data_IF_099160653538
#
_entry.id   IF_099160653538
#
_cell.length_a   1.000
_cell.length_b   1.000
_cell.length_c   1.000
_cell.angle_alpha   90.00
_cell.angle_beta   90.00
_cell.angle_gamma   90.00
#
_symmetry.space_group_name_H-M   'P 1'
#
loop_
_entity.id
_entity.type
_entity.pdbx_description
1 polymer ?
#
# COMPACT_ATOMS: atom_id res chain seq x y z
N UNK A 1 -25.18 51.66 40.43
CA UNK A 1 -25.16 50.37 41.04
C UNK A 1 -25.40 49.64 40.23
N UNK A 2 -24.66 48.49 39.16
CA UNK A 2 -23.98 47.19 39.70
C UNK A 2 -25.02 46.27 40.01
N UNK A 3 -25.59 45.17 39.00
CA UNK A 3 -24.77 44.11 38.68
C UNK A 3 -25.79 43.01 38.17
N UNK A 4 -25.39 41.81 37.18
CA UNK A 4 -24.88 41.21 36.57
C UNK A 4 -25.70 40.48 35.68
N UNK A 5 -25.65 40.91 34.18
CA UNK A 5 -25.74 39.38 33.43
C UNK A 5 -24.85 38.54 33.41
N UNK A 6 -25.35 37.60 33.67
CA UNK A 6 -24.43 36.35 34.00
C UNK A 6 -24.76 34.95 32.60
N UNK A 7 -23.90 35.42 31.99
CA UNK A 7 -23.87 34.86 30.66
C UNK A 7 -23.77 32.84 31.43
N UNK A 8 -24.49 32.11 30.69
CA UNK A 8 -24.17 30.93 30.79
C UNK A 8 -24.45 30.64 28.89
N UNK A 9 -23.32 30.71 28.31
CA UNK A 9 -22.58 29.91 27.53
C UNK A 9 -22.43 28.67 27.64
N UNK A 10 -22.89 27.55 27.88
CA UNK A 10 -22.74 26.54 27.58
C UNK A 10 -21.23 26.20 25.85
N UNK A 11 -20.01 26.55 26.54
CA UNK A 11 -19.43 25.75 25.73
C UNK A 11 -19.64 24.03 24.95
N UNK A 12 -20.28 23.60 24.21
CA UNK A 12 -20.19 22.64 24.00
C UNK A 12 -19.56 22.70 23.02
N UNK A 13 -17.46 22.06 24.33
CA UNK A 13 -16.50 21.01 23.17
C UNK A 13 -17.23 20.32 23.04
N UNK A 14 -17.48 19.78 21.66
CA UNK A 14 -17.28 18.24 20.89
C UNK A 14 -16.05 18.03 21.29
N UNK A 15 -15.93 17.18 22.38
CA UNK A 15 -14.81 16.29 22.43
C UNK A 15 -15.29 15.10 21.16
N UNK A 16 -14.53 15.11 19.94
CA UNK A 16 -14.98 13.60 18.97
C UNK A 16 -13.59 12.64 19.36
N UNK A 17 -14.22 12.10 20.45
CA UNK A 17 -13.41 10.80 20.71
C UNK A 17 -13.57 10.01 19.26
N UNK A 18 -12.57 9.91 18.76
CA UNK A 18 -12.27 9.16 17.49
C UNK A 18 -12.41 7.92 18.17
N UNK A 19 -13.30 6.92 17.95
CA UNK A 19 -13.56 5.68 18.04
C UNK A 19 -12.97 4.90 17.30
N UNK A 20 -11.74 4.03 17.84
CA UNK A 20 -11.10 3.32 17.09
C UNK A 20 -12.12 1.74 16.54
N UNK A 21 -11.86 2.00 15.36
CA UNK A 21 -12.67 0.56 14.57
C UNK A 21 -12.41 -0.48 15.40
N UNK A 22 -13.32 -1.74 15.49
CA UNK A 22 -13.03 -2.86 15.71
C UNK A 22 -11.60 -3.41 14.83
N UNK A 23 -11.93 -3.22 13.90
CA UNK A 23 -10.51 -3.74 12.99
C UNK A 23 -9.01 -3.17 13.09
N UNK A 24 -9.09 -1.91 13.64
CA UNK A 24 -7.95 -0.94 14.25
C UNK A 24 -7.74 -1.68 15.29
N UNK A 25 -7.92 -2.06 16.44
CA UNK A 25 -8.19 -2.38 17.44
C UNK A 25 -7.72 -4.31 17.50
N UNK A 26 -7.91 -4.81 16.44
CA UNK A 26 -7.77 -6.02 16.26
C UNK A 26 -5.73 -6.03 15.57
N UNK A 27 -6.00 -4.70 14.38
CA UNK A 27 -4.38 -4.50 13.94
C UNK A 27 -3.77 -4.21 15.00
N UNK A 28 -4.13 -3.23 16.24
CA UNK A 28 -3.38 -3.07 17.38
C UNK A 28 -2.70 -4.14 17.83
N UNK A 29 -3.67 -5.37 17.91
CA UNK A 29 -3.46 -6.21 18.61
C UNK A 29 -2.28 -7.17 18.27
N UNK A 30 -2.39 -7.65 17.07
CA UNK A 30 -1.54 -8.24 16.08
C UNK A 30 -0.59 -7.67 16.12
N UNK A 31 -0.53 -6.39 15.85
CA UNK A 31 1.13 -5.61 15.61
C UNK A 31 2.23 -5.34 17.13
N UNK A 32 1.29 -5.63 18.43
CA UNK A 32 1.74 -5.55 18.94
C UNK A 32 2.67 -7.32 19.18
N UNK A 33 2.18 -7.68 18.71
CA UNK A 33 2.81 -9.44 18.53
C UNK A 33 3.78 -9.61 16.86
N UNK A 34 3.83 -8.65 16.06
CA UNK A 34 4.73 -8.86 15.45
C UNK A 34 6.08 -7.63 15.53
N UNK A 35 5.54 -6.35 16.29
CA UNK A 35 6.74 -5.94 16.55
C UNK A 35 7.31 -6.46 18.14
N UNK A 36 6.95 -7.12 18.71
CA UNK A 36 6.89 -7.37 19.36
C UNK A 36 8.34 -8.86 19.29
N UNK A 37 7.64 -9.54 18.27
CA UNK A 37 8.61 -10.96 17.57
C UNK A 37 9.63 -10.09 16.94
N UNK A 38 9.50 -9.20 16.31
CA UNK A 38 10.55 -8.50 15.58
C UNK A 38 11.60 -7.99 16.15
N UNK A 39 11.27 -7.31 17.41
CA UNK A 39 11.91 -6.21 18.26
C UNK A 39 12.59 -6.90 19.46
N UNK A 40 12.31 -8.03 19.94
CA UNK A 40 12.47 -8.76 21.32
C UNK A 40 12.09 -8.75 22.12
N UNK A 41 10.87 -8.29 22.50
CA UNK A 41 9.72 -7.47 23.65
C UNK A 41 8.64 -8.38 23.86
N UNK A 42 9.27 -9.59 24.61
CA UNK A 42 8.55 -10.20 25.16
C UNK A 42 7.13 -10.37 25.84
N UNK A 43 7.24 -9.02 26.51
CA UNK A 43 5.98 -8.49 27.21
C UNK A 43 5.07 -8.17 26.27
N UNK A 44 5.44 -7.45 25.35
CA UNK A 44 4.59 -6.58 24.23
C UNK A 44 3.89 -8.45 23.47
N UNK A 45 4.88 -9.22 22.88
CA UNK A 45 3.73 -10.68 22.35
C UNK A 45 3.26 -10.86 23.20
N UNK A 46 3.10 -11.18 25.17
CA UNK A 46 2.56 -11.71 25.64
C UNK A 46 1.16 -10.94 25.93
N UNK A 47 1.46 -9.76 26.15
CA UNK A 47 0.29 -8.68 25.77
C UNK A 47 -0.54 -9.09 24.73
N UNK A 48 -0.03 -9.79 23.53
CA UNK A 48 -1.36 -9.70 22.60
C UNK A 48 -2.17 -10.80 22.85
N UNK A 49 -1.51 -11.86 23.78
CA UNK A 49 -2.30 -13.26 23.71
C UNK A 49 -3.50 -13.29 24.98
N UNK A 50 -4.31 -14.10 24.69
CA UNK A 50 -4.86 -14.54 25.85
C UNK A 50 -3.96 -15.55 26.92
N UNK A 51 -4.05 -15.55 27.95
CA UNK A 51 -3.38 -16.21 29.01
C UNK A 51 -3.42 -17.86 28.73
N UNK A 52 -4.02 -18.56 27.91
CA UNK A 52 -4.27 -19.79 27.89
C UNK A 52 -4.04 -19.98 26.62
N UNK A 53 -3.96 -18.92 25.73
CA UNK A 53 -3.68 -19.30 24.19
C UNK A 53 -2.38 -20.45 24.03
N UNK A 54 -2.84 -20.99 22.77
CA UNK A 54 -1.86 -21.94 22.38
C UNK A 54 -1.21 -21.43 20.53
N UNK A 55 0.00 -21.76 20.65
CA UNK A 55 0.30 -21.81 19.02
C UNK A 55 0.77 -23.23 18.67
N UNK A 56 0.14 -23.67 17.54
CA UNK A 56 0.14 -24.96 16.06
C UNK A 56 1.48 -24.53 15.60
N UNK A 57 2.73 -24.89 16.15
CA UNK A 57 3.82 -24.94 15.09
C UNK A 57 3.93 -26.07 14.20
N UNK A 58 5.24 -26.56 13.83
CA UNK A 58 5.69 -27.54 13.04
C UNK A 58 7.05 -27.47 12.55
N UNK A 59 7.93 -28.32 12.61
CA UNK A 59 8.57 -28.62 12.70
C UNK A 59 9.17 -29.94 11.88
N UNK A 60 10.42 -30.29 10.82
CA UNK A 60 10.64 -31.57 10.16
C UNK A 60 10.05 -32.91 11.10
N UNK A 61 10.61 -33.09 12.42
CA UNK A 61 10.57 -34.22 13.24
C UNK A 61 9.14 -33.95 14.14
N UNK A 62 8.97 -32.86 14.07
CA UNK A 62 7.25 -33.16 14.91
C UNK A 62 6.11 -31.97 14.13
N UNK A 63 5.37 -32.65 14.01
CA UNK A 63 4.37 -32.22 12.46
C UNK A 63 3.20 -31.67 13.71
N UNK A 64 3.33 -32.04 14.85
CA UNK A 64 2.50 -30.95 15.34
C UNK A 64 2.80 -30.71 17.21
N UNK A 65 3.39 -29.40 16.96
CA UNK A 65 4.39 -29.33 18.42
C UNK A 65 2.86 -28.31 18.78
N UNK A 66 2.67 -27.99 20.06
CA UNK A 66 1.60 -27.20 20.61
C UNK A 66 2.88 -26.34 21.55
N UNK A 67 2.36 -25.32 21.68
CA UNK A 67 3.41 -24.50 22.84
C UNK A 67 2.45 -23.51 23.39
N UNK A 68 2.43 -23.29 24.66
CA UNK A 68 1.65 -22.08 25.09
C UNK A 68 2.37 -20.98 24.60
N UNK A 69 1.83 -20.04 24.32
CA UNK A 69 1.63 -18.80 23.85
C UNK A 69 2.74 -17.84 25.16
N UNK A 70 2.84 -18.11 26.82
CA UNK A 70 3.60 -17.60 27.51
C UNK A 70 4.86 -18.29 27.46
N UNK A 71 5.25 -19.43 26.85
CA UNK A 71 6.81 -19.72 26.58
C UNK A 71 6.93 -19.53 25.35
N UNK A 72 6.60 -19.14 24.26
CA UNK A 72 6.89 -18.85 22.93
C UNK A 72 7.59 -17.62 23.00
N UNK A 73 6.66 -16.65 24.50
CA UNK A 73 7.42 -15.07 24.17
C UNK A 73 8.83 -14.87 25.24
N UNK A 74 8.53 -16.23 25.69
CA UNK A 74 9.99 -16.15 26.49
C UNK A 74 11.33 -16.73 25.05
N UNK A 75 11.27 -17.19 24.34
CA UNK A 75 12.17 -17.62 23.04
C UNK A 75 12.68 -15.98 22.83
N UNK A 76 11.83 -14.89 22.99
CA UNK A 76 12.70 -13.67 22.57
C UNK A 76 13.25 -12.64 23.93
N UNK A 77 14.59 -12.84 24.04
CA UNK A 77 15.47 -12.36 25.15
C UNK A 77 15.02 -10.63 25.20
N UNK A 78 14.65 -10.58 26.79
CA UNK A 78 14.76 -9.51 27.43
C UNK A 78 16.09 -8.38 27.20
N UNK A 79 16.82 -9.12 27.10
CA UNK A 79 18.33 -8.51 27.17
C UNK A 79 18.71 -7.73 25.44
N UNK A 80 18.11 -8.54 24.80
CA UNK A 80 18.15 -7.78 23.16
C UNK A 80 16.85 -7.04 23.06
N UNK A 81 15.81 -6.27 24.10
CA UNK A 81 14.56 -5.80 23.39
C UNK A 81 14.86 -4.35 22.83
N UNK A 82 14.49 -4.11 21.93
CA UNK A 82 14.32 -2.98 21.20
C UNK A 82 15.73 -3.62 19.92
N UNK A 83 16.27 -4.46 19.51
CA UNK A 83 17.09 -4.71 18.56
C UNK A 83 16.25 -5.65 17.26
N UNK A 84 16.47 -4.96 16.35
CA UNK A 84 15.79 -5.76 15.61
C UNK A 84 16.29 -6.91 15.06
N UNK A 85 15.81 -7.65 14.69
CA UNK A 85 16.04 -9.73 14.94
C UNK A 85 16.17 -10.05 12.97
N UNK A 86 15.35 -9.14 12.26
CA UNK A 86 15.68 -9.69 10.84
C UNK A 86 14.17 -9.80 10.43
N UNK A 87 13.01 -10.25 11.68
CA UNK A 87 11.75 -10.41 11.31
C UNK A 87 11.32 -9.29 10.53
N UNK A 88 10.44 -9.11 9.78
CA UNK A 88 9.39 -8.20 9.17
C UNK A 88 8.10 -8.70 8.74
N UNK A 89 7.37 -8.15 9.51
CA UNK A 89 6.13 -8.64 9.72
C UNK A 89 5.65 -7.58 9.31
N UNK A 90 4.14 -8.30 8.48
CA UNK A 90 2.64 -7.44 8.16
C UNK A 90 1.57 -8.24 8.54
N UNK A 91 0.34 -7.46 8.23
CA UNK A 91 -0.81 -8.14 8.34
C UNK A 91 -1.10 -8.08 6.89
N UNK A 92 -2.01 -9.53 6.63
CA UNK A 92 -2.33 -9.76 5.13
C UNK A 92 -4.24 -9.70 4.95
N UNK A 93 -4.32 -10.59 5.73
CA UNK A 93 -5.91 -10.17 6.17
C UNK A 93 -6.73 -10.19 7.29
N UNK A 94 -8.08 -9.76 7.63
CA UNK A 94 -8.95 -9.54 8.94
C UNK A 94 -10.08 -9.96 8.43
N UNK A 95 -10.66 -10.97 9.23
CA UNK A 95 -12.81 -10.79 9.07
C UNK A 95 -12.97 -11.13 10.73
N UNK A 96 -13.79 -10.68 10.70
CA UNK A 96 -14.53 -10.14 11.56
C UNK A 96 -15.89 -10.39 11.88
N UNK A 97 -16.28 -11.30 13.07
CA UNK A 97 -17.54 -10.97 13.21
C UNK A 97 -17.91 -11.12 14.63
N UNK A 98 -18.72 -9.78 14.98
CA UNK A 98 -18.75 -9.52 16.43
C UNK A 98 -17.87 -9.33 16.83
N UNK A 99 -17.76 -10.01 18.31
CA UNK A 99 -16.73 -10.59 19.29
C UNK A 99 -16.21 -11.66 18.66
N UNK A 100 -15.81 -12.11 17.86
CA UNK A 100 -14.82 -13.26 17.01
C UNK A 100 -14.14 -12.40 16.07
N UNK A 101 -12.89 -12.89 15.60
CA UNK A 101 -12.22 -12.49 14.45
C UNK A 101 -11.30 -13.81 13.96
N UNK A 102 -11.20 -14.05 12.29
CA UNK A 102 -9.45 -14.41 11.86
C UNK A 102 -8.89 -13.32 11.42
N UNK A 103 -7.41 -13.74 11.26
CA UNK A 103 -6.55 -13.05 10.86
C UNK A 103 -5.51 -13.51 10.21
N UNK A 104 -4.65 -13.28 9.08
CA UNK A 104 -3.54 -13.50 8.40
C UNK A 104 -2.58 -12.90 8.90
N UNK A 105 -1.14 -12.97 9.02
CA UNK A 105 0.05 -12.33 9.15
C UNK A 105 1.60 -12.81 8.82
N UNK A 106 1.67 -12.41 7.54
CA UNK A 106 3.34 -12.97 7.22
C UNK A 106 4.02 -12.20 7.92
N UNK A 107 5.75 -12.94 8.11
CA UNK A 107 6.98 -12.86 8.35
C UNK A 107 8.09 -13.36 7.65
N UNK A 108 8.66 -12.56 6.94
CA UNK A 108 9.76 -12.63 6.32
C UNK A 108 11.05 -12.37 7.10
N UNK A 109 11.96 -13.37 6.80
CA UNK A 109 13.42 -13.79 7.27
C UNK A 109 13.74 -13.68 5.97
N UNK A 110 14.64 -12.60 5.20
CA UNK A 110 15.29 -12.48 3.87
C UNK A 110 16.37 -13.29 4.18
N UNK A 111 16.96 -12.79 5.32
CA UNK A 111 18.53 -13.62 5.13
C UNK A 111 18.81 -14.95 5.57
N UNK A 112 17.42 -15.67 5.70
CA UNK A 112 17.51 -17.02 6.00
C UNK A 112 16.49 -17.53 4.88
N UNK A 113 16.18 -16.68 4.13
CA UNK A 113 15.41 -17.17 2.97
C UNK A 113 14.04 -17.78 3.33
N UNK A 114 13.22 -17.46 4.47
CA UNK A 114 12.47 -18.31 5.04
C UNK A 114 10.73 -17.16 4.94
N UNK A 115 9.79 -17.53 4.77
CA UNK A 115 8.70 -16.84 4.84
C UNK A 115 7.83 -17.37 5.37
N UNK A 116 7.04 -16.94 6.57
CA UNK A 116 6.01 -17.27 7.29
C UNK A 116 4.89 -17.21 7.11
N UNK A 117 3.57 -18.04 7.37
CA UNK A 117 2.59 -17.33 7.74
C UNK A 117 1.55 -17.86 8.50
N UNK A 118 1.10 -16.79 9.49
CA UNK A 118 0.69 -16.95 10.41
C UNK A 118 -0.18 -16.88 10.69
N UNK A 119 -1.62 -17.31 11.02
CA UNK A 119 -2.80 -17.63 11.14
C UNK A 119 -3.81 -17.62 12.73
N UNK A 120 -3.82 -16.75 12.92
CA UNK A 120 -4.37 -16.14 14.04
C UNK A 120 -6.34 -16.79 14.30
N UNK A 121 -6.76 -16.76 15.66
CA UNK A 121 -7.91 -16.27 15.79
C UNK A 121 -8.39 -15.57 17.12
N UNK A 122 -8.82 -14.97 16.97
CA UNK A 122 -9.20 -13.53 17.85
C UNK A 122 -10.60 -13.80 18.74
N UNK A 123 -9.96 -13.07 20.35
CA UNK A 123 -11.94 -13.37 20.51
C UNK A 123 -11.69 -11.51 21.37
N UNK A 124 -12.80 -11.18 21.15
CA UNK A 124 -12.74 -9.56 22.56
C UNK A 124 -13.14 -10.16 23.35
N UNK A 125 -12.68 -10.13 24.75
CA UNK A 125 -12.74 -10.25 26.12
C UNK A 125 -12.43 -9.30 26.94
N UNK A 126 -13.54 -9.11 27.58
CA UNK A 126 -13.80 -7.69 28.57
C UNK A 126 -13.42 -6.03 27.81
N UNK A 127 -13.92 -6.20 26.53
CA UNK A 127 -13.73 -5.14 25.72
C UNK A 127 -12.12 -5.07 25.07
N UNK A 128 -11.29 -5.80 25.06
CA UNK A 128 -10.01 -5.92 24.57
C UNK A 128 -9.53 -6.87 23.23
N UNK A 129 -9.53 -7.20 22.40
CA UNK A 129 -9.16 -8.47 21.55
C UNK A 129 -8.12 -8.93 22.03
N UNK A 130 -7.72 -10.20 21.67
CA UNK A 130 -6.76 -11.23 22.54
C UNK A 130 -6.51 -11.93 21.54
N UNK A 131 -5.53 -12.68 21.23
CA UNK A 131 -5.04 -13.68 20.00
C UNK A 131 -5.47 -14.72 21.07
N UNK A 132 -6.37 -16.05 20.71
CA UNK A 132 -6.63 -17.07 21.82
C UNK A 132 -5.99 -17.92 21.23
N UNK A 133 -5.76 -18.31 19.74
CA UNK A 133 -4.96 -19.41 19.01
C UNK A 133 -4.41 -19.14 17.75
N UNK A 134 -3.37 -20.01 17.39
CA UNK A 134 -2.16 -19.07 16.70
C UNK A 134 -1.81 -20.30 15.68
N UNK A 135 -1.93 -20.76 14.56
CA UNK A 135 -1.37 -21.64 13.49
C UNK A 135 -0.30 -20.64 12.96
N UNK A 136 0.99 -21.71 12.64
CA UNK A 136 2.21 -20.90 11.88
C UNK A 136 2.32 -22.27 11.11
N UNK A 137 3.06 -21.48 9.90
CA UNK A 137 3.60 -22.76 8.41
C UNK A 137 4.95 -21.88 7.90
N UNK A 138 6.07 -22.52 7.77
CA UNK A 138 6.78 -21.54 6.60
C UNK A 138 7.00 -22.51 5.78
N UNK A 139 7.83 -21.66 4.54
CA UNK A 139 7.93 -22.03 3.09
C UNK A 139 9.17 -21.54 3.08
N UNK A 140 10.40 -22.22 2.59
CA UNK A 140 11.42 -20.94 0.99
C UNK A 140 11.01 -20.44 0.64
N UNK A 141 11.77 -19.32 0.79
CA UNK A 141 11.22 -18.05 0.23
C UNK A 141 12.32 -17.28 -0.61
N UNK A 142 12.00 -16.12 -1.42
CA UNK A 142 12.44 -15.09 -2.10
C UNK A 142 12.53 -13.64 -1.84
N UNK A 143 11.26 -13.94 -0.91
CA UNK A 143 11.63 -12.16 -0.86
C UNK A 143 12.20 -11.46 -0.06
N UNK A 144 12.83 -10.26 -0.56
CA UNK A 144 14.13 -9.66 0.10
C UNK A 144 13.28 -8.71 0.91
N UNK A 145 12.10 -8.17 1.80
CA UNK A 145 12.21 -7.38 2.66
C UNK A 145 11.77 -6.24 2.13
N UNK A 146 12.34 -5.77 0.64
CA UNK A 146 12.24 -4.37 0.13
C UNK A 146 10.84 -4.36 -0.33
N UNK A 147 10.28 -2.99 -0.02
CA UNK A 147 8.74 -2.83 -0.29
C UNK A 147 8.88 -1.70 -1.79
N UNK A 148 7.45 -1.44 -2.48
CA UNK A 148 7.35 -0.72 -3.37
C UNK A 148 5.68 -0.33 -3.31
N UNK A 149 5.33 0.81 -3.49
CA UNK A 149 4.30 1.71 -2.59
C UNK A 149 3.38 1.65 -4.09
N UNK A 150 2.11 1.10 -4.31
CA UNK A 150 1.18 1.67 -5.28
C UNK A 150 0.34 2.35 -4.72
N UNK A 151 -0.02 3.55 -5.49
CA UNK A 151 -0.86 4.35 -5.34
C UNK A 151 -1.86 4.56 -6.07
N UNK A 152 -3.09 4.39 -5.59
CA UNK A 152 -4.27 4.19 -6.44
C UNK A 152 -5.34 5.29 -6.16
N UNK A 153 -6.33 6.04 -6.88
CA UNK A 153 -7.49 6.75 -6.92
C UNK A 153 -9.00 5.84 -6.30
N UNK A 154 -9.48 6.83 -5.42
CA UNK A 154 -10.97 6.05 -4.78
C UNK A 154 -11.98 6.33 -5.54
N UNK A 155 -11.81 7.15 -6.33
CA UNK A 155 -12.98 8.80 -7.43
C UNK A 155 -13.41 6.88 -8.11
N UNK A 156 -14.54 7.26 -8.33
CA UNK A 156 -15.11 6.01 -9.34
C UNK A 156 -16.03 6.58 -10.66
N UNK A 157 -16.23 7.58 -10.80
CA UNK A 157 -16.77 8.65 -11.87
C UNK A 157 -15.81 9.82 -12.48
N UNK A 158 -16.15 10.09 -13.36
CA UNK A 158 -15.08 10.90 -14.60
C UNK A 158 -16.24 12.77 -13.72
N UNK A 159 -15.08 13.35 -13.43
CA UNK A 159 -16.16 14.71 -12.25
C UNK A 159 -17.01 14.63 -11.77
N UNK A 160 -18.46 15.26 -12.41
CA UNK A 160 -19.25 14.73 -11.26
C UNK A 160 -20.69 14.18 -13.16
N UNK A 161 -19.76 13.35 -13.52
CA UNK A 161 -20.98 12.54 -14.39
C UNK A 161 -21.44 11.51 -13.50
N UNK A 162 -21.94 10.43 -14.43
CA UNK A 162 -22.52 9.12 -13.91
C UNK A 162 -21.26 7.77 -14.74
N UNK A 163 -20.64 8.50 -15.34
CA UNK A 163 -19.97 7.56 -16.55
C UNK A 163 -18.81 6.96 -15.24
N UNK A 164 -18.66 5.30 -15.06
CA UNK A 164 -17.95 5.01 -13.95
C UNK A 164 -16.60 4.97 -14.82
N UNK A 165 -15.75 4.92 -13.95
CA UNK A 165 -13.85 4.55 -14.00
C UNK A 165 -13.46 4.55 -12.59
N UNK A 166 -12.46 3.87 -12.67
CA UNK A 166 -11.34 3.66 -11.69
C UNK A 166 -10.02 3.03 -11.91
N UNK A 167 -9.45 2.43 -11.19
CA UNK A 167 -8.11 2.03 -11.35
C UNK A 167 -7.77 0.87 -12.50
N UNK A 168 -7.12 0.63 -13.52
CA UNK A 168 -6.46 -0.52 -14.71
C UNK A 168 -6.37 -1.61 -13.84
N UNK A 169 -6.93 -2.58 -13.65
CA UNK A 169 -6.90 -3.84 -13.11
C UNK A 169 -5.64 -4.17 -13.54
N UNK A 170 -5.63 -4.68 -15.41
CA UNK A 170 -3.91 -4.90 -15.82
C UNK A 170 -2.78 -4.06 -15.15
N UNK A 171 -3.34 -3.01 -15.05
CA UNK A 171 -1.55 -2.17 -14.79
C UNK A 171 -1.42 -2.63 -13.18
N UNK A 172 -2.52 -2.47 -12.61
CA UNK A 172 -1.85 -3.26 -11.17
C UNK A 172 -1.54 -4.62 -11.33
N UNK A 173 -1.99 -5.43 -11.71
CA UNK A 173 -2.11 -6.65 -11.87
C UNK A 173 -0.79 -7.31 -12.79
N UNK A 174 -0.53 -6.02 -13.76
CA UNK A 174 1.03 -6.86 -14.84
C UNK A 174 2.01 -6.27 -13.59
N UNK A 175 1.84 -4.95 -13.02
CA UNK A 175 3.37 -4.26 -12.52
C UNK A 175 3.27 -5.35 -11.14
N UNK A 176 2.53 -5.74 -10.52
CA UNK A 176 2.14 -6.21 -9.11
C UNK A 176 2.95 -7.51 -9.43
N UNK A 177 2.69 -8.58 -10.62
CA UNK A 177 3.21 -9.56 -10.68
C UNK A 177 4.80 -9.81 -11.00
N UNK A 178 5.22 -8.52 -12.21
CA UNK A 178 6.61 -8.05 -12.21
C UNK A 178 7.45 -8.12 -10.34
N UNK A 179 6.77 -7.15 -9.63
CA UNK A 179 7.02 -7.05 -8.00
C UNK A 179 7.39 -8.22 -7.62
N UNK A 180 6.50 -9.10 -7.18
CA UNK A 180 6.37 -9.98 -6.40
C UNK A 180 7.31 -11.29 -6.92
N UNK A 181 7.13 -11.64 -8.03
CA UNK A 181 8.27 -12.12 -8.71
C UNK A 181 9.99 -11.94 -8.75
N UNK A 182 9.68 -10.85 -8.45
CA UNK A 182 11.29 -10.48 -7.92
C UNK A 182 11.82 -10.01 -6.44
N UNK A 183 10.64 -10.79 -5.99
CA UNK A 183 10.42 -10.88 -4.38
C UNK A 183 10.73 -9.58 -3.68
N UNK A 184 9.80 -8.59 -3.81
CA UNK A 184 9.48 -7.38 -3.65
C UNK A 184 7.93 -7.50 -3.20
N UNK A 185 7.77 -6.65 -1.90
CA UNK A 185 6.20 -6.39 -0.90
C UNK A 185 5.77 -5.47 -1.90
N UNK A 186 4.62 -5.19 -2.29
CA UNK A 186 3.56 -4.24 -2.47
C UNK A 186 2.93 -4.13 -1.41
N UNK A 187 2.62 -2.92 -1.09
CA UNK A 187 1.40 -2.08 0.02
C UNK A 187 0.73 -1.26 -1.14
N UNK A 188 -0.40 -0.82 -0.45
CA UNK A 188 -1.20 -0.36 -1.63
C UNK A 188 -1.56 0.92 -0.89
N UNK A 189 -2.01 2.32 -1.39
CA UNK A 189 -2.46 3.09 -0.94
C UNK A 189 -3.46 4.14 -1.53
N UNK A 190 -4.47 4.52 -1.07
CA UNK A 190 -5.41 6.02 -1.70
C UNK A 190 -5.53 6.69 -0.69
N UNK A 191 -5.88 7.91 -1.90
CA UNK A 191 -6.69 8.84 -0.78
C UNK A 191 -7.01 9.02 0.80
N UNK A 192 -8.69 8.18 0.39
CA UNK A 192 -8.88 7.47 1.80
C UNK A 192 -8.74 6.49 1.90
N UNK A 193 -7.78 5.96 2.00
CA UNK A 193 -7.67 4.20 2.32
C UNK A 193 -8.88 3.19 1.66
N UNK A 194 -8.88 2.16 2.33
CA UNK A 194 -10.26 1.30 2.00
C UNK A 194 -9.95 0.91 0.67
N UNK A 195 -11.58 0.80 -0.01
CA UNK A 195 -12.05 0.24 -0.71
C UNK A 195 -11.69 0.95 -2.36
N UNK A 196 -11.11 0.66 -3.29
CA UNK A 196 -10.90 1.00 -5.10
C UNK A 196 -11.68 0.80 -5.81
N UNK A 197 -12.14 1.12 -6.71
CA UNK A 197 -12.92 0.72 -7.92
C UNK A 197 -12.17 0.30 -8.82
N UNK A 198 -12.29 -0.53 -10.07
CA UNK A 198 -11.65 -1.37 -10.52
C UNK A 198 -12.29 -1.28 -11.97
N UNK A 199 -11.54 -0.69 -12.81
CA UNK A 199 -11.56 -1.13 -14.45
C UNK A 199 -10.78 -1.79 -15.26
N UNK A 200 -11.54 -2.79 -16.25
CA UNK A 200 -10.99 -3.58 -17.24
C UNK A 200 -10.95 -4.82 -16.78
N UNK A 201 -11.07 -5.25 -15.37
CA UNK A 201 -10.93 -6.54 -15.17
C UNK A 201 -11.49 -8.16 -15.97
N UNK A 202 -10.63 -9.10 -16.42
CA UNK A 202 -10.89 -9.72 -17.06
C UNK A 202 -10.63 -11.15 -16.95
N UNK A 203 -11.48 -11.78 -16.63
CA UNK A 203 -11.45 -13.26 -16.47
C UNK A 203 -10.53 -14.49 -17.68
N UNK A 204 -10.52 -13.63 -19.11
CA UNK A 204 -10.18 -14.29 -20.25
C UNK A 204 -8.55 -13.69 -20.15
N UNK A 205 -8.14 -13.32 -19.31
CA UNK A 205 -6.69 -12.86 -19.62
C UNK A 205 -5.73 -13.91 -18.37
N UNK A 206 -4.94 -14.54 -18.33
CA UNK A 206 -4.92 -16.02 -17.26
C UNK A 206 -4.50 -15.12 -15.79
N UNK A 207 -3.66 -14.09 -16.16
CA UNK A 207 -2.96 -13.21 -14.89
C UNK A 207 -4.12 -12.71 -14.45
N UNK A 208 -4.42 -12.10 -14.76
CA UNK A 208 -5.95 -11.01 -14.06
C UNK A 208 -6.70 -12.18 -13.28
N UNK A 209 -7.22 -13.26 -14.21
CA UNK A 209 -8.06 -13.97 -13.42
C UNK A 209 -7.02 -14.62 -12.21
N UNK A 210 -5.96 -15.19 -12.61
CA UNK A 210 -5.24 -15.41 -11.42
C UNK A 210 -5.69 -14.58 -9.90
N UNK A 211 -5.10 -12.98 -10.22
CA UNK A 211 -5.20 -12.25 -8.98
C UNK A 211 -6.49 -11.95 -8.95
N UNK A 212 -7.34 -11.84 -9.58
CA UNK A 212 -8.83 -11.62 -9.43
C UNK A 212 -9.62 -12.71 -8.45
N UNK A 213 -8.75 -13.60 -7.99
CA UNK A 213 -9.71 -14.94 -7.17
C UNK A 213 -8.65 -15.09 -6.04
N UNK A 214 -7.77 -14.53 -5.97
CA UNK A 214 -6.31 -13.85 -4.94
C UNK A 214 -7.10 -13.67 -3.99
N UNK A 215 -7.80 -13.80 -2.65
CA UNK A 215 -8.36 -13.18 -1.66
C UNK A 215 -7.30 -12.59 -1.11
N UNK A 216 -6.21 -12.80 -1.19
CA UNK A 216 -5.28 -11.56 -0.36
C UNK A 216 -4.75 -10.65 -0.49
N UNK A 217 -4.91 -11.14 -1.85
CA UNK A 217 -4.85 -9.96 -2.90
C UNK A 217 -5.67 -8.71 -3.11
N UNK A 218 -7.16 -9.35 -3.38
CA UNK A 218 -8.46 -8.32 -3.66
C UNK A 218 -8.65 -7.94 -1.73
N UNK A 219 -8.58 -8.39 -0.49
CA UNK A 219 -8.52 -7.97 0.61
C UNK A 219 -7.56 -6.61 0.10
N UNK A 220 -6.40 -6.63 -0.35
CA UNK A 220 -5.87 -5.96 -0.10
C UNK A 220 -5.78 -4.09 -0.77
N UNK A 221 -6.54 -4.65 -1.59
CA UNK A 221 -7.31 -3.67 -3.12
C UNK A 221 -8.34 -3.24 -2.12
N UNK A 222 -8.96 -4.43 -1.48
CA UNK A 222 -10.12 -3.41 -0.31
C UNK A 222 -10.04 -2.67 0.51
N UNK A 223 -8.71 -2.47 1.37
CA UNK A 223 -8.04 -2.23 2.31
C UNK A 223 -6.80 -1.25 2.15
N UNK A 224 -6.66 -0.53 1.01
CA UNK A 224 -5.78 0.32 0.80
C UNK A 224 -5.52 1.23 2.02
N UNK A 225 -4.07 1.17 2.29
CA UNK A 225 -3.39 2.19 3.21
C UNK A 225 -4.07 3.50 3.11
N UNK A 226 -4.72 4.47 4.31
CA UNK A 226 -4.55 6.04 3.96
C UNK A 226 -2.89 6.42 4.23
N UNK A 227 -2.78 7.51 3.77
CA UNK A 227 -1.56 8.36 3.73
C UNK A 227 -0.63 8.44 5.22
N UNK A 228 -1.73 8.83 6.21
CA UNK A 228 -0.90 8.93 7.26
C UNK A 228 -0.80 7.41 8.22
N UNK A 229 -1.27 6.74 7.31
CA UNK A 229 -0.94 5.05 7.79
C UNK A 229 0.72 4.39 7.20
N UNK A 230 1.28 5.45 6.31
CA UNK A 230 2.40 4.80 5.06
C UNK A 230 3.61 5.66 5.69
N UNK A 231 4.57 4.78 5.95
CA UNK A 231 5.74 4.96 6.68
C UNK A 231 6.65 5.14 5.39
N UNK A 232 7.18 6.00 5.15
CA UNK A 232 7.48 6.18 3.53
C UNK A 232 9.49 5.20 3.73
N UNK A 233 9.60 5.85 4.80
CA UNK A 233 11.50 5.11 4.97
C UNK A 233 11.42 3.44 4.23
N UNK A 234 10.15 2.93 4.22
CA UNK A 234 9.81 1.01 3.88
C UNK A 234 9.99 1.26 2.53
N UNK A 235 10.00 2.31 1.67
CA UNK A 235 9.57 1.94 0.24
C UNK A 235 10.67 2.55 -0.69
N UNK A 236 11.59 1.70 -1.63
CA UNK A 236 12.39 1.92 -2.85
C UNK A 236 11.87 2.43 -3.81
N UNK A 237 10.35 2.41 -4.03
CA UNK A 237 9.87 3.29 -4.86
C UNK A 237 8.23 3.74 -4.39
N UNK A 238 7.80 4.45 -5.37
CA UNK A 238 5.98 4.36 -5.82
C UNK A 238 6.05 4.55 -7.20
N UNK A 239 4.44 3.97 -7.12
CA UNK A 239 4.44 3.70 -8.58
C UNK A 239 2.73 4.30 -8.50
N UNK A 240 2.29 5.25 -9.16
CA UNK A 240 1.32 6.00 -9.65
C UNK A 240 0.61 5.06 -10.45
N UNK A 241 -0.80 4.51 -10.46
CA UNK A 241 -1.33 3.77 -11.32
C UNK A 241 -2.37 4.05 -11.73
N UNK A 242 -3.01 4.05 -13.18
CA UNK A 242 -3.55 4.71 -13.85
C UNK A 242 -4.90 4.03 -14.22
N UNK A 243 -5.63 4.04 -15.26
CA UNK A 243 -7.06 4.01 -15.36
C UNK A 243 -8.04 5.21 -15.50
N UNK A 244 -9.18 5.62 -15.92
CA UNK A 244 -9.58 6.88 -16.14
C UNK A 244 -9.76 8.00 -14.96
N UNK A 245 -9.93 7.03 -13.93
CA UNK A 245 -10.09 7.86 -12.78
C UNK A 245 -8.62 8.26 -12.15
N UNK A 246 -7.91 7.82 -12.54
CA UNK A 246 -6.56 8.63 -12.04
C UNK A 246 -6.17 9.95 -11.64
N UNK A 247 -6.55 10.79 -12.82
CA UNK A 247 -6.23 12.42 -12.98
C UNK A 247 -7.34 13.22 -11.46
N UNK A 248 -8.02 12.02 -10.57
CA UNK A 248 -9.13 12.80 -9.87
C UNK A 248 -8.47 12.22 -8.32
N UNK A 249 -8.20 12.72 -7.06
CA UNK A 249 -8.58 12.57 -5.77
C UNK A 249 -6.29 12.83 -5.74
N UNK A 250 -6.25 11.59 -6.32
CA UNK A 250 -4.23 11.75 -6.29
C UNK A 250 -3.50 12.84 -6.57
N UNK A 251 -3.94 13.28 -7.72
CA UNK A 251 -3.28 14.77 -8.18
C UNK A 251 -2.98 15.63 -7.21
N UNK A 252 -3.95 15.84 -6.52
CA UNK A 252 -4.01 17.00 -5.47
C UNK A 252 -4.16 16.98 -4.16
N UNK A 253 -3.60 15.46 -3.84
CA UNK A 253 -3.80 15.27 -2.08
C UNK A 253 -2.07 15.57 -1.88
N UNK A 254 -1.79 16.42 -0.84
CA UNK A 254 -0.78 16.57 -0.26
C UNK A 254 -0.19 15.72 0.54
N UNK A 255 -0.62 15.15 1.28
CA UNK A 255 -0.26 13.84 1.89
C UNK A 255 0.66 12.43 0.92
N UNK A 256 -0.14 12.01 0.07
CA UNK A 256 0.38 11.44 -1.31
C UNK A 256 1.32 11.99 -1.87
N UNK A 257 1.53 13.28 -2.23
CA UNK A 257 2.62 14.09 -2.88
C UNK A 257 3.90 14.29 -1.99
N UNK A 258 3.38 14.82 -0.38
CA UNK A 258 4.75 15.00 0.29
C UNK A 258 5.35 13.65 0.51
N UNK A 259 4.74 12.01 0.75
CA UNK A 259 5.27 10.69 0.30
C UNK A 259 5.94 9.85 -0.70
N UNK A 260 5.59 10.75 -1.80
CA UNK A 260 5.98 10.21 -3.06
C UNK A 260 7.69 10.83 -3.00
N UNK A 261 7.31 11.99 -2.52
CA UNK A 261 8.73 13.32 -2.56
C UNK A 261 9.51 12.84 -1.78
N UNK A 262 9.14 12.20 -0.03
CA UNK A 262 10.03 11.63 0.90
C UNK A 262 10.66 10.63 0.10
N UNK A 263 9.90 9.64 -0.15
CA UNK A 263 10.73 8.02 -1.28
C UNK A 263 11.74 8.97 -2.08
N UNK A 264 11.26 9.77 -2.91
CA UNK A 264 12.37 10.16 -4.09
C UNK A 264 13.32 10.63 -3.20
N UNK A 265 13.55 12.02 -2.32
CA UNK A 265 14.47 12.67 -1.96
C UNK A 265 15.13 12.23 -0.67
N UNK A 266 14.38 11.30 0.42
CA UNK A 266 14.83 10.97 1.41
C UNK A 266 15.86 9.87 1.44
N UNK A 267 14.64 8.93 0.33
CA UNK A 267 15.36 7.34 0.40
C UNK A 267 16.59 6.79 -0.76
N UNK A 268 15.87 8.19 -1.68
CA UNK A 268 17.00 8.04 -3.21
C UNK A 268 16.21 6.52 -3.53
N UNK A 269 14.98 6.77 -3.92
CA UNK A 269 13.86 6.29 -4.14
C UNK A 269 13.24 6.36 -5.39
N UNK A 270 12.65 5.90 -6.27
CA UNK A 270 12.18 5.76 -7.74
C UNK A 270 10.69 6.36 -7.71
N UNK A 271 10.58 7.24 -8.44
CA UNK A 271 8.85 7.73 -8.60
C UNK A 271 8.44 7.16 -10.12
N UNK A 272 7.28 6.73 -10.24
CA UNK A 272 7.03 6.14 -11.46
C UNK A 272 5.46 6.17 -11.50
N UNK A 273 5.14 6.27 -12.86
CA UNK A 273 3.65 6.17 -13.28
C UNK A 273 3.52 5.32 -14.63
N UNK A 274 2.00 4.89 -15.04
CA UNK A 274 1.78 4.25 -15.69
C UNK A 274 0.19 4.87 -16.55
N UNK A 275 0.28 5.26 -17.95
CA UNK A 275 -1.52 5.72 -18.48
C UNK A 275 -1.50 7.18 -17.65
N UNK A 276 -2.59 7.16 -17.23
CA UNK A 276 -3.10 7.95 -16.57
C UNK A 276 -2.55 8.42 -15.31
N UNK A 277 -2.16 7.58 -14.53
CA UNK A 277 -1.13 7.63 -13.42
C UNK A 277 0.10 8.73 -13.35
N UNK A 278 0.53 9.14 -14.63
CA UNK A 278 1.21 9.96 -15.10
C UNK A 278 0.82 11.77 -14.67
N UNK A 279 -0.84 11.66 -14.40
CA UNK A 279 -1.22 12.85 -13.97
C UNK A 279 -1.21 13.49 -12.96
N UNK A 280 -0.46 12.39 -11.75
CA UNK A 280 0.43 12.69 -10.66
C UNK A 280 1.35 13.37 -10.48
N UNK A 281 2.07 12.93 -11.25
CA UNK A 281 3.41 13.61 -11.22
C UNK A 281 3.50 15.13 -11.57
N UNK A 282 2.58 16.20 -11.85
CA UNK A 282 1.92 17.57 -12.80
C UNK A 282 2.45 18.10 -11.21
N UNK A 283 2.09 17.80 -10.20
CA UNK A 283 2.20 18.78 -9.14
C UNK A 283 3.45 18.77 -7.84
N UNK A 284 3.90 17.19 -8.40
CA UNK A 284 5.19 16.98 -7.57
C UNK A 284 6.04 17.97 -7.68
N UNK A 285 6.80 18.86 -7.04
CA UNK A 285 7.81 19.35 -6.45
C UNK A 285 9.17 18.86 -5.76
N UNK A 286 10.14 19.62 -6.16
CA UNK A 286 11.11 18.91 -5.15
C UNK A 286 11.73 20.03 -3.91
N UNK A 287 12.27 19.71 -2.93
CA UNK A 287 12.35 20.54 -1.77
C UNK A 287 12.73 22.05 -2.30
N UNK A 288 13.51 22.25 -3.42
CA UNK A 288 13.99 23.69 -4.05
C UNK A 288 12.87 24.36 -4.99
N UNK A 289 11.61 23.84 -4.20
CA UNK A 289 10.50 24.34 -5.63
C UNK A 289 10.32 24.20 -6.74
N UNK A 290 11.18 23.84 -7.27
CA UNK A 290 11.26 23.10 -9.22
C UNK A 290 10.33 22.03 -9.15
N UNK A 291 9.19 21.94 -10.21
CA UNK A 291 8.54 20.60 -10.67
C UNK A 291 9.61 19.23 -11.07
N UNK A 292 8.92 18.34 -10.06
CA UNK A 292 9.72 17.19 -10.11
C UNK A 292 9.78 16.95 -11.88
N UNK A 293 9.12 17.04 -12.68
CA UNK A 293 8.99 16.86 -14.36
C UNK A 293 10.04 17.85 -15.02
N UNK A 294 10.54 19.15 -14.29
CA UNK A 294 10.98 20.19 -14.93
C UNK A 294 12.21 19.13 -15.28
N UNK A 295 12.69 19.78 -17.17
CA UNK A 295 14.05 19.11 -17.33
C UNK A 295 13.94 17.58 -17.81
N UNK A 296 13.18 16.81 -17.29
CA UNK A 296 12.94 15.54 -18.02
C UNK A 296 12.15 15.20 -18.49
N UNK A 297 12.19 13.89 -19.20
CA UNK A 297 11.76 13.42 -20.26
C UNK A 297 10.76 12.56 -19.61
N UNK A 298 9.08 12.17 -20.20
CA UNK A 298 8.34 11.36 -19.31
C UNK A 298 7.22 10.82 -20.33
N UNK A 299 5.97 10.28 -20.16
CA UNK A 299 5.58 9.36 -20.56
C UNK A 299 4.65 9.38 -20.20
N UNK A 300 2.85 8.95 -20.56
CA UNK A 300 2.02 8.47 -20.20
C UNK A 300 0.54 8.33 -21.45
N UNK A 301 -0.24 8.47 -20.89
CA UNK A 301 -1.77 8.66 -21.60
C UNK A 301 -1.28 9.98 -22.37
N UNK A 302 -1.40 10.26 -23.95
CA UNK A 302 -1.72 11.16 -24.44
C UNK A 302 -3.08 12.08 -24.73
N UNK A 303 -3.23 13.18 -24.77
CA UNK A 303 -4.81 13.18 -25.24
C UNK A 303 -4.67 13.50 -26.86
N UNK A 304 -3.76 12.80 -27.59
CA UNK A 304 -3.97 12.46 -29.12
C UNK A 304 -5.07 11.21 -29.00
N UNK A 305 -4.62 10.13 -27.43
CA UNK A 305 -5.00 9.27 -27.83
C UNK A 305 -6.37 8.78 -27.22
N UNK A 306 -7.12 10.08 -26.43
CA UNK A 306 -8.43 10.57 -25.97
C UNK A 306 -9.17 10.46 -26.89
N UNK A 307 -10.95 10.52 -26.85
CA UNK A 307 -11.55 10.61 -27.43
C UNK A 307 -12.50 12.14 -26.86
N UNK A 308 -11.96 13.16 -27.90
CA UNK A 308 -11.94 14.68 -27.43
C UNK A 308 -13.38 14.85 -27.52
N UNK A 309 -14.31 14.45 -28.13
CA UNK A 309 -15.79 14.44 -28.04
C UNK A 309 -16.80 14.00 -27.08
N UNK A 310 -15.74 12.78 -26.43
CA UNK A 310 -16.54 12.02 -25.12
C UNK A 310 -16.63 12.88 -23.97
N UNK A 311 -17.74 12.61 -23.55
CA UNK A 311 -18.48 13.41 -22.15
C UNK A 311 -17.02 13.51 -21.04
N UNK A 312 -16.85 12.36 -20.60
CA UNK A 312 -15.63 12.05 -19.68
C UNK A 312 -14.14 12.64 -20.40
N UNK A 313 -14.04 13.43 -21.23
CA UNK A 313 -12.83 13.97 -21.74
C UNK A 313 -13.15 15.65 -21.38
N UNK A 314 -14.52 16.18 -21.41
CA UNK A 314 -15.06 17.30 -20.73
C UNK A 314 -14.73 17.08 -19.36
N UNK A 315 -14.29 16.51 -18.72
CA UNK A 315 -14.41 16.87 -17.19
C UNK A 315 -13.30 16.55 -16.42
N UNK A 316 -12.05 16.30 -17.82
CA UNK A 316 -10.98 16.64 -16.88
C UNK A 316 -10.11 17.65 -16.49
N UNK A 317 -9.94 17.64 -15.42
CA UNK A 317 -9.71 18.84 -14.27
C UNK A 317 -8.04 19.59 -15.28
N UNK A 318 -7.19 18.58 -15.98
CA UNK A 318 -6.60 19.30 -16.90
C UNK A 318 -5.75 18.21 -17.79
N UNK A 319 -5.29 19.11 -18.77
CA UNK A 319 -4.70 17.53 -19.84
C UNK A 319 -3.21 17.39 -19.48
N UNK A 320 -2.60 16.47 -19.45
CA UNK A 320 -1.71 15.90 -18.30
C UNK A 320 -0.50 16.09 -19.26
N UNK A 321 -1.01 15.97 -20.89
CA UNK A 321 0.65 16.34 -21.43
C UNK A 321 1.13 17.69 -21.66
N UNK A 322 -0.01 18.94 -21.63
CA UNK A 322 -0.21 20.23 -21.69
C UNK A 322 0.36 20.58 -20.26
N UNK A 323 -0.06 19.98 -19.43
CA UNK A 323 -0.10 20.65 -18.03
C UNK A 323 1.75 19.95 -17.71
N UNK A 324 2.89 19.29 -18.27
CA UNK A 324 3.86 18.34 -18.21
C UNK A 324 4.73 19.53 -18.92
N UNK A 325 4.46 19.33 -20.26
CA UNK A 325 4.73 20.72 -21.06
C UNK A 325 5.00 21.96 -20.11
N UNK A 326 3.94 22.71 -20.02
CA UNK A 326 4.14 24.08 -19.16
C UNK A 326 5.03 23.62 -17.61
N UNK A 327 5.01 23.02 -17.66
CA UNK A 327 6.21 22.82 -16.17
C UNK A 327 7.19 22.36 -16.71
N UNK A 328 7.69 23.15 -17.77
CA UNK A 328 9.10 22.52 -18.74
C UNK A 328 9.45 20.89 -18.76
N UNK A 329 8.49 19.87 -18.57
CA UNK A 329 9.00 18.33 -18.67
C UNK A 329 8.73 18.27 -20.37
N UNK A 330 9.49 17.26 -20.76
CA UNK A 330 8.83 17.13 -22.46
C UNK A 330 8.49 15.81 -22.14
N UNK A 331 7.03 15.83 -22.73
CA UNK A 331 6.40 14.28 -22.77
C UNK A 331 6.72 13.66 -23.97
N UNK A 332 6.83 12.12 -24.18
CA UNK A 332 7.15 11.39 -25.19
C UNK A 332 5.74 10.18 -25.32
N UNK A 333 5.40 9.91 -26.55
CA UNK A 333 4.62 9.04 -26.62
C UNK A 333 5.38 7.65 -27.99
N UNK A 334 4.85 6.59 -27.86
CA UNK A 334 4.68 5.51 -29.17
C UNK A 334 3.56 5.23 -29.62
N UNK A 335 3.10 4.63 -30.33
CA UNK A 335 1.72 4.22 -30.89
C UNK A 335 1.11 3.83 -29.99
N UNK A 336 -0.43 3.94 -29.85
CA UNK A 336 -1.67 3.87 -29.23
C UNK A 336 -1.21 2.29 -28.25
N UNK A 337 -0.80 1.50 -28.81
CA UNK A 337 -0.81 0.03 -28.30
C UNK A 337 0.49 -0.51 -27.96
N UNK A 338 1.23 0.11 -28.08
CA UNK A 338 2.28 -0.18 -27.83
C UNK A 338 3.28 0.13 -26.51
N UNK A 339 4.63 -0.91 -26.35
CA UNK A 339 5.21 -0.35 -25.08
C UNK A 339 6.18 0.53 -24.99
N UNK A 340 5.70 1.71 -24.48
CA UNK A 340 6.63 2.50 -24.46
C UNK A 340 6.94 2.81 -22.74
N UNK A 341 7.98 3.28 -22.95
CA UNK A 341 8.58 3.58 -20.84
C UNK A 341 9.83 4.71 -21.51
N UNK A 342 9.73 5.44 -20.32
CA UNK A 342 10.64 6.39 -20.35
C UNK A 342 11.41 6.55 -19.08
N UNK A 343 12.67 6.52 -19.04
CA UNK A 343 13.83 6.56 -17.48
C UNK A 343 14.62 7.76 -17.70
N UNK A 344 13.71 8.44 -16.96
CA UNK A 344 14.78 10.03 -16.71
C UNK A 344 15.45 9.75 -15.73
N UNK A 345 16.68 8.99 -15.07
CA UNK A 345 17.10 9.14 -13.71
C UNK A 345 16.23 8.20 -13.04
N UNK A 346 15.61 8.62 -11.75
CA UNK A 346 14.71 7.84 -11.25
C UNK A 346 13.18 8.24 -10.99
N UNK A 347 13.32 9.06 -12.02
CA UNK A 347 11.67 9.06 -12.82
C UNK A 347 11.52 7.91 -13.97
N UNK A 348 10.42 7.20 -13.83
CA UNK A 348 10.05 5.87 -14.67
C UNK A 348 8.56 6.06 -15.20
N UNK A 349 8.73 6.14 -16.04
CA UNK A 349 6.90 6.38 -16.64
C UNK A 349 6.68 5.75 -17.89
N UNK A 350 5.51 5.30 -18.28
CA UNK A 350 4.78 4.29 -18.90
C UNK A 350 3.84 4.63 -20.08
N UNK A 351 3.80 4.26 -21.31
CA UNK A 351 2.72 4.87 -21.57
C UNK A 351 1.13 4.85 -21.41
N UNK A 352 1.11 2.81 -21.28
CA UNK A 352 -0.57 2.77 -21.27
C UNK A 352 -0.43 1.23 -20.44
N UNK A 353 -0.98 0.53 -20.30
CA UNK A 353 -1.18 -0.60 -19.77
C UNK A 353 -0.51 -1.87 -20.12
N UNK A 354 -0.23 -1.82 -21.59
CA UNK A 354 0.83 -3.19 -22.07
C UNK A 354 2.26 -2.42 -21.11
N UNK A 355 2.53 -0.73 -21.00
CA UNK A 355 4.12 -1.06 -20.59
C UNK A 355 4.22 -0.86 -18.86
N UNK A 356 3.12 -1.75 -18.51
CA UNK A 356 3.07 -1.54 -16.87
C UNK A 356 4.20 -2.79 -16.35
N UNK A 357 4.50 -3.79 -16.57
CA UNK A 357 5.32 -5.02 -16.67
C UNK A 357 6.77 -4.43 -17.29
N UNK A 358 6.63 -3.58 -18.71
CA UNK A 358 8.30 -2.85 -18.45
C UNK A 358 8.74 -1.78 -17.24
N UNK A 359 7.65 -0.86 -16.81
CA UNK A 359 7.73 -0.20 -16.02
C UNK A 359 8.52 -0.42 -14.89
N UNK A 360 7.63 -1.90 -14.53
CA UNK A 360 8.22 -2.43 -13.43
C UNK A 360 9.34 -3.23 -13.16
N UNK A 361 9.35 -3.83 -14.05
CA UNK A 361 10.86 -4.23 -14.82
C UNK A 361 12.15 -3.42 -14.45
N UNK A 362 12.10 -1.81 -15.23
CA UNK A 362 12.88 -0.87 -15.12
C UNK A 362 13.02 -0.46 -13.46
N UNK A 363 12.15 -0.46 -13.11
CA UNK A 363 12.02 -0.24 -11.45
C UNK A 363 13.41 -1.06 -10.93
N UNK A 364 12.90 -2.13 -10.79
CA UNK A 364 13.70 -3.69 -10.55
C UNK A 364 15.40 -3.19 -10.53
N UNK A 365 15.18 -3.28 -11.68
CA UNK A 365 16.72 -2.92 -12.46
C UNK A 365 17.38 -2.00 -11.74
N UNK A 366 16.65 -0.36 -11.42
CA UNK A 366 17.63 0.35 -11.10
C UNK A 366 17.85 1.00 -9.78
N UNK A 367 16.51 -0.68 -9.07
CA UNK A 367 16.64 -0.74 -7.66
C UNK A 367 18.26 -1.56 -7.56
N UNK A 368 18.56 -2.50 -8.25
CA UNK A 368 19.29 -3.58 -7.53
C UNK A 368 20.53 -3.31 -8.65
N UNK A 369 20.47 -1.97 -9.89
CA UNK A 369 22.00 -1.06 -9.93
C UNK A 369 22.49 -0.71 -9.29
N UNK A 370 21.76 0.49 -7.94
CA UNK A 370 22.10 1.14 -6.78
C UNK A 370 22.31 0.57 -5.63
N UNK A 371 22.62 -0.85 -5.38
CA UNK A 371 23.27 -1.75 -4.46
C UNK A 371 24.23 -2.32 -5.16
#
# INVERSE_FOLDING_TARGET
MKKVILSVLFVLQSLWLLAQTEEQLIQNCIQRYLLGSSYNLPDSISSAFYADANLFLSSKDKPVWIMPAADYAKLFKKEDAGKFNGRIGRIVSIDIYNDIATAKAEILIPERKLEFMDVFLLKKISGQWKIISKAAASKPGNKSGRKVLFILTNTCFYGNTTEFCGNSFPEIVFAHNAFVTAGYTVDFVSPEGGSIPLEYARTSVPLQKQYLYDQDFMYALEHTLKPGQVNYKDYKAVQFIGGGCAIYGVPENKEIQQIAMQVYEENGGIISSVCHGTASLVNLKTRDGNYLVKGKTVSGWPEAYESKDALYFKQFPFLIQQTIEARAGKFTYAGRDDVHVEADGRVVTGQNYNSSDAVAKKIIELIEKSN
#
